data_IF_977071846133
#
_entry.id   IF_977071846133
#
_cell.length_a   1.000
_cell.length_b   1.000
_cell.length_c   1.000
_cell.angle_alpha   90.00
_cell.angle_beta   90.00
_cell.angle_gamma   90.00
#
_symmetry.space_group_name_H-M   'P 1'
#
loop_
_entity.id
_entity.type
_entity.pdbx_description
1 polymer ?
#
# COMPACT_ATOMS: atom_id res chain seq x y z
N UNK A 1 22.78 5.11 12.41
CA UNK A 1 24.30 4.79 11.68
C UNK A 1 23.68 3.94 10.69
N UNK A 2 24.51 4.03 9.14
CA UNK A 2 24.34 3.11 8.43
C UNK A 2 25.56 1.94 8.67
N UNK A 3 24.80 0.66 8.66
CA UNK A 3 25.94 -0.68 8.69
C UNK A 3 26.95 -0.93 7.91
N UNK A 4 28.20 -1.23 8.18
CA UNK A 4 29.59 -0.58 7.02
C UNK A 4 29.30 -2.05 5.91
N UNK A 5 28.84 -3.06 6.87
CA UNK A 5 28.43 -4.34 6.16
C UNK A 5 27.21 -4.46 5.07
N UNK A 6 25.94 -3.42 5.21
CA UNK A 6 24.85 -2.68 4.81
C UNK A 6 25.28 -2.44 3.22
N UNK A 7 26.44 -1.55 3.46
CA UNK A 7 26.77 -0.43 2.45
C UNK A 7 27.49 -1.44 1.36
N UNK A 8 28.69 -2.17 1.95
CA UNK A 8 29.46 -3.24 1.05
C UNK A 8 28.15 -4.40 0.17
N UNK A 9 27.42 -4.72 0.50
CA UNK A 9 26.38 -5.67 0.52
C UNK A 9 25.50 -4.68 -0.72
N UNK A 10 25.18 -3.82 -0.44
CA UNK A 10 24.14 -2.88 -1.24
C UNK A 10 25.08 -2.52 -2.69
N UNK A 11 26.74 -1.75 -2.62
CA UNK A 11 27.55 -2.13 -3.74
C UNK A 11 27.70 -2.76 -4.21
N UNK A 12 27.93 -4.35 -3.30
CA UNK A 12 27.92 -5.29 -4.67
C UNK A 12 26.64 -5.92 -5.09
N UNK A 13 25.21 -5.26 -5.23
CA UNK A 13 24.76 -5.27 -6.02
C UNK A 13 23.53 -6.41 -5.39
N UNK A 14 23.08 -6.79 -4.08
CA UNK A 14 22.19 -7.62 -3.02
C UNK A 14 21.35 -6.64 -3.27
N UNK A 15 19.92 -6.91 -4.23
CA UNK A 15 18.71 -5.76 -4.24
C UNK A 15 18.28 -5.90 -2.64
N UNK A 16 17.87 -6.44 -2.01
CA UNK A 16 17.59 -6.87 -0.57
C UNK A 16 18.46 -5.63 0.25
N UNK A 17 19.81 -5.25 0.28
CA UNK A 17 20.37 -4.82 1.19
C UNK A 17 20.36 -3.12 0.42
N UNK A 18 20.28 -3.27 -1.22
CA UNK A 18 19.95 -1.67 -1.70
C UNK A 18 18.28 -1.13 -1.55
N UNK A 19 17.52 -1.82 -1.41
CA UNK A 19 16.03 -1.77 -0.84
C UNK A 19 16.36 -1.43 0.71
N UNK A 20 17.14 -2.00 1.34
CA UNK A 20 17.09 -1.38 2.74
C UNK A 20 18.13 -0.62 2.91
N UNK A 21 18.87 -0.26 2.62
CA UNK A 21 20.06 0.89 2.53
C UNK A 21 18.52 2.23 2.18
N UNK A 22 18.36 1.73 0.91
CA UNK A 22 17.37 3.11 0.82
C UNK A 22 16.32 3.25 1.91
N UNK A 23 15.52 2.82 2.21
CA UNK A 23 14.90 2.79 3.46
C UNK A 23 15.39 3.50 4.68
N UNK A 24 16.61 2.94 4.84
CA UNK A 24 17.36 3.71 5.87
C UNK A 24 17.61 5.00 5.60
N UNK A 25 17.84 5.67 4.42
CA UNK A 25 17.85 6.77 3.92
C UNK A 25 16.50 7.83 3.98
N UNK A 26 15.87 7.19 4.43
CA UNK A 26 14.10 7.55 4.18
C UNK A 26 14.18 7.84 5.67
N UNK A 27 14.11 6.95 6.66
CA UNK A 27 13.46 6.46 8.36
C UNK A 27 14.64 6.53 9.05
N UNK A 28 16.01 6.46 9.11
CA UNK A 28 16.64 6.69 10.23
C UNK A 28 16.67 8.10 10.34
N UNK A 29 16.36 8.56 11.83
CA UNK A 29 16.41 10.17 12.72
C UNK A 29 18.10 10.41 12.64
N UNK A 30 18.58 9.23 12.57
CA UNK A 30 20.52 9.45 12.95
C UNK A 30 20.77 10.42 11.82
N UNK A 31 20.39 9.89 10.59
CA UNK A 31 21.09 10.34 9.18
C UNK A 31 20.04 11.63 8.61
N UNK A 32 20.45 12.28 8.55
CA UNK A 32 20.14 13.35 7.54
C UNK A 32 18.55 12.60 6.69
N UNK A 33 17.66 13.42 6.56
CA UNK A 33 16.98 12.60 5.56
C UNK A 33 17.56 13.12 3.83
N UNK A 34 17.87 11.89 3.39
CA UNK A 34 18.21 12.12 1.94
C UNK A 34 17.67 11.00 1.09
N UNK A 35 16.88 11.73 0.64
CA UNK A 35 15.50 11.30 -0.21
C UNK A 35 16.13 10.96 -1.95
N UNK A 36 17.11 11.82 -2.30
CA UNK A 36 18.01 11.43 -3.25
C UNK A 36 18.98 10.18 -3.39
N UNK A 37 19.40 10.22 -1.93
CA UNK A 37 20.32 8.62 -1.85
C UNK A 37 19.22 7.45 -1.75
N UNK A 38 17.94 7.53 -1.31
CA UNK A 38 17.01 6.76 -0.97
C UNK A 38 16.73 6.23 -2.15
N UNK A 39 16.44 7.38 -2.96
CA UNK A 39 15.57 7.08 -4.64
C UNK A 39 16.70 6.18 -5.86
N UNK A 40 17.87 6.77 -5.57
CA UNK A 40 19.05 6.11 -6.13
C UNK A 40 19.35 4.46 -5.35
N UNK A 41 19.27 4.42 -4.48
CA UNK A 41 19.72 2.44 -4.13
C UNK A 41 18.06 1.54 -4.11
N UNK A 42 17.16 2.44 -4.02
CA UNK A 42 15.64 1.68 -4.05
C UNK A 42 15.52 1.67 -5.45
N UNK A 43 15.63 2.60 -6.54
CA UNK A 43 15.58 2.66 -8.08
C UNK A 43 16.78 1.66 -8.62
N UNK A 44 17.16 0.96 -7.72
CA UNK A 44 18.73 -0.11 -8.32
C UNK A 44 17.91 -1.49 -7.95
N UNK A 45 17.45 -1.40 -6.70
CA UNK A 45 16.48 -2.78 -6.19
C UNK A 45 15.45 -3.20 -7.18
N UNK A 46 14.78 -1.63 -7.50
CA UNK A 46 13.63 -2.47 -8.09
C UNK A 46 13.49 -2.64 -9.67
N UNK A 47 15.12 -2.39 -10.21
CA UNK A 47 15.38 -2.55 -11.63
C UNK A 47 15.73 -3.98 -11.13
N UNK A 48 16.21 -4.69 -10.36
CA UNK A 48 16.44 -5.93 -10.05
C UNK A 48 15.48 -7.02 -9.86
N UNK A 49 13.98 -6.28 -9.72
CA UNK A 49 12.85 -6.86 -9.76
C UNK A 49 12.11 -7.19 -8.08
N UNK A 50 13.08 -6.49 -6.97
CA UNK A 50 12.68 -6.62 -5.68
C UNK A 50 11.75 -5.62 -5.49
N UNK A 51 10.16 -6.40 -4.93
CA UNK A 51 8.60 -6.07 -5.01
C UNK A 51 8.61 -5.06 -4.00
N UNK A 52 9.46 -5.11 -3.02
CA UNK A 52 9.63 -4.37 -1.74
C UNK A 52 10.01 -2.53 -2.23
N UNK A 53 11.20 -2.87 -3.15
CA UNK A 53 12.19 -1.98 -3.85
C UNK A 53 10.80 -1.44 -4.78
N UNK A 54 10.53 -2.20 -5.69
CA UNK A 54 8.97 -1.91 -6.86
C UNK A 54 8.42 -0.72 -6.12
N UNK A 55 7.55 -1.14 -4.65
CA UNK A 55 6.82 -0.41 -3.87
C UNK A 55 7.29 1.03 -3.91
N UNK A 56 8.38 0.99 -3.32
CA UNK A 56 8.67 1.91 -2.17
C UNK A 56 9.39 3.00 -3.54
N UNK A 57 9.66 2.55 -4.65
CA UNK A 57 9.75 3.48 -5.78
C UNK A 57 8.52 4.10 -6.24
N UNK A 58 7.53 3.19 -6.48
CA UNK A 58 5.90 3.80 -6.86
C UNK A 58 5.84 4.89 -5.66
N UNK A 59 6.14 4.62 -4.34
CA UNK A 59 5.71 5.79 -3.16
C UNK A 59 6.19 6.65 -3.61
N UNK A 60 7.69 6.93 -4.15
CA UNK A 60 8.51 7.79 -4.24
C UNK A 60 7.62 8.49 -5.29
N UNK A 61 7.87 7.63 -6.15
CA UNK A 61 6.68 8.52 -7.48
C UNK A 61 5.70 9.28 -7.26
N UNK A 62 4.90 8.83 -6.45
CA UNK A 62 2.98 9.27 -5.94
C UNK A 62 3.30 10.51 -5.25
N UNK A 63 4.54 10.41 -4.50
CA UNK A 63 4.75 11.69 -3.33
C UNK A 63 5.78 12.62 -3.71
N UNK A 64 6.69 12.22 -4.88
CA UNK A 64 7.81 13.63 -5.07
C UNK A 64 9.38 13.26 -4.12
N UNK A 65 9.22 12.02 -3.21
CA UNK A 65 10.32 12.16 -2.42
C UNK A 65 11.36 11.60 -3.32
N UNK A 66 12.75 12.59 -3.57
CA UNK A 66 14.11 12.40 -4.31
C UNK A 66 13.62 12.23 -5.59
N UNK A 67 12.07 12.66 -6.11
CA UNK A 67 12.50 12.25 -7.76
C UNK A 67 10.70 13.11 -7.86
N UNK A 68 10.70 14.03 -8.70
CA UNK A 68 9.53 14.67 -9.40
C UNK A 68 8.44 13.80 -9.40
N UNK A 69 7.09 14.14 -8.68
CA UNK A 69 6.02 13.34 -8.98
C UNK A 69 5.77 12.79 -10.65
N UNK A 70 5.50 11.81 -10.07
CA UNK A 70 5.14 11.10 -11.78
C UNK A 70 4.08 9.76 -11.50
N UNK A 71 2.33 10.34 -11.52
CA UNK A 71 1.66 8.79 -11.28
C UNK A 71 1.83 8.23 -12.11
N UNK A 72 2.25 8.09 -13.69
CA UNK A 72 2.37 6.81 -14.37
C UNK A 72 3.33 6.18 -14.13
N UNK A 73 4.70 6.69 -13.61
CA UNK A 73 5.62 5.79 -13.31
C UNK A 73 5.06 5.42 -12.03
N UNK A 74 4.38 5.93 -11.09
CA UNK A 74 3.93 5.19 -9.97
C UNK A 74 3.21 4.14 -9.37
N UNK A 75 2.55 3.94 -11.04
CA UNK A 75 1.45 3.07 -11.55
C UNK A 75 2.03 1.91 -11.87
N UNK A 76 3.32 2.36 -12.66
CA UNK A 76 3.86 1.03 -13.41
C UNK A 76 4.80 0.30 -12.04
N UNK A 77 5.43 1.08 -11.19
CA UNK A 77 6.12 0.60 -10.62
C UNK A 77 4.88 -0.83 -9.30
N UNK A 78 3.72 -0.39 -8.61
CA UNK A 78 3.21 -0.24 -7.90
C UNK A 78 2.63 -2.01 -8.83
N UNK A 79 2.07 -1.43 -10.16
CA UNK A 79 2.08 -2.93 -10.85
C UNK A 79 2.96 -4.05 -11.03
N UNK A 80 4.08 -3.82 -11.14
CA UNK A 80 5.57 -4.59 -10.71
C UNK A 80 5.32 -5.34 -10.19
N UNK A 81 5.32 -4.53 -9.02
CA UNK A 81 4.85 -5.50 -7.01
C UNK A 81 3.66 -6.16 -6.98
N UNK A 82 2.66 -5.80 -7.42
CA UNK A 82 1.51 -6.19 -7.41
C UNK A 82 1.29 -7.72 -8.16
N UNK A 83 1.85 -7.84 -9.24
CA UNK A 83 2.49 -9.12 -10.32
C UNK A 83 3.40 -10.27 -9.12
N UNK A 84 3.74 -9.97 -8.65
CA UNK A 84 4.63 -10.67 -7.20
C UNK A 84 3.72 -10.79 -6.43
N UNK A 85 2.57 -10.40 -6.43
CA UNK A 85 1.82 -10.70 -4.68
C UNK A 85 2.24 -9.68 -3.52
N UNK A 86 2.89 -8.59 -3.90
CA UNK A 86 2.95 -7.94 -3.04
C UNK A 86 1.73 -6.93 -2.66
N UNK A 87 0.92 -7.33 -1.44
CA UNK A 87 -0.69 -7.00 -1.09
C UNK A 87 -0.41 -5.16 -0.59
N UNK A 88 0.98 -4.48 0.03
CA UNK A 88 0.55 -2.98 -0.22
C UNK A 88 0.47 -2.23 -1.40
N UNK A 89 1.54 -3.29 -2.29
CA UNK A 89 1.14 -2.22 -4.02
C UNK A 89 -0.22 -2.41 -4.14
N UNK A 90 -0.69 -3.86 -4.33
CA UNK A 90 -2.30 -4.21 -4.56
C UNK A 90 -3.14 -2.80 -4.03
N UNK A 91 -3.01 -2.71 -2.82
CA UNK A 91 -3.82 -2.07 -2.07
C UNK A 91 -3.68 -0.25 -2.71
N UNK A 92 -2.60 -0.15 -3.05
CA UNK A 92 -2.33 1.41 -3.60
C UNK A 92 -2.72 1.36 -4.83
N UNK A 93 -2.66 0.59 -5.50
CA UNK A 93 -3.49 0.03 -7.10
C UNK A 93 -5.01 1.02 -6.78
N UNK A 94 -5.59 0.05 -5.87
CA UNK A 94 -6.92 -0.22 -5.41
C UNK A 94 -7.50 1.49 -5.11
N UNK A 95 -6.41 2.34 -4.19
CA UNK A 95 -6.49 3.65 -3.96
C UNK A 95 -6.59 4.29 -4.96
N UNK A 96 -5.47 4.23 -6.02
CA UNK A 96 -5.56 4.70 -7.48
C UNK A 96 -6.19 5.46 -8.61
N UNK A 97 -7.31 3.88 -8.54
CA UNK A 97 -8.48 3.59 -9.56
C UNK A 97 -9.29 4.28 -8.76
N UNK A 98 -9.90 4.10 -7.23
CA UNK A 98 -10.90 4.85 -7.07
C UNK A 98 -11.08 6.42 -6.72
N UNK A 99 -9.90 6.70 -6.51
CA UNK A 99 -9.87 8.35 -6.49
C UNK A 99 -9.20 8.98 -8.08
N UNK A 100 -9.21 8.01 -9.23
CA UNK A 100 -8.85 8.71 -10.28
C UNK A 100 -7.20 8.98 -10.41
N UNK A 101 -6.37 8.62 -9.20
CA UNK A 101 -4.75 9.68 -9.36
C UNK A 101 -3.76 8.72 -10.11
N UNK A 102 -3.42 9.61 -11.38
CA UNK A 102 -2.55 8.89 -12.35
C UNK A 102 -3.48 7.98 -13.82
N UNK A 103 -4.81 7.55 -13.30
CA UNK A 103 -6.01 6.63 -14.10
C UNK A 103 -7.56 7.47 -14.06
N UNK A 104 -7.99 6.93 -14.66
CA UNK A 104 -9.33 7.44 -14.76
C UNK A 104 -9.76 6.70 -13.40
N UNK A 105 -11.26 7.07 -12.87
CA UNK A 105 -11.80 6.30 -11.70
C UNK A 105 -12.44 5.53 -12.52
N UNK A 106 -12.00 4.09 -11.52
CA UNK A 106 -12.68 2.76 -12.13
C UNK A 106 -12.76 2.08 -10.94
N UNK A 107 -13.97 2.08 -9.97
CA UNK A 107 -14.38 1.22 -9.14
C UNK A 107 -14.65 0.15 -9.15
N UNK A 108 -14.56 -0.70 -10.22
CA UNK A 108 -14.39 -2.33 -10.49
C UNK A 108 -12.78 -2.74 -10.11
N UNK A 109 -11.92 -1.97 -10.81
CA UNK A 109 -10.52 -2.32 -10.62
C UNK A 109 -10.20 -1.59 -9.06
N UNK A 110 -10.72 -1.14 -8.62
CA UNK A 110 -10.68 -0.74 -7.40
C UNK A 110 -10.47 -2.01 -6.09
N UNK A 111 -12.39 -2.18 -6.53
CA UNK A 111 -12.52 -3.34 -6.02
C UNK A 111 -11.63 -4.77 -6.26
N UNK A 112 -11.21 -4.93 -6.96
CA UNK A 112 -10.02 -6.13 -7.40
C UNK A 112 -9.09 -5.64 -7.23
N UNK A 113 -8.35 -4.75 -6.75
CA UNK A 113 -6.77 -4.95 -6.41
C UNK A 113 -7.47 -4.56 -4.99
N UNK A 114 -8.03 -4.12 -4.13
CA UNK A 114 -8.77 -4.33 -2.58
C UNK A 114 -9.05 -5.73 -2.74
N UNK A 115 -9.39 -6.48 -2.91
CA UNK A 115 -10.29 -7.88 -2.91
C UNK A 115 -9.18 -8.73 -2.65
N UNK A 116 -8.00 -8.80 -3.98
CA UNK A 116 -6.81 -9.41 -3.28
C UNK A 116 -5.61 -9.21 -2.15
N UNK A 117 -5.13 -8.01 -2.01
CA UNK A 117 -4.87 -7.51 -0.90
C UNK A 117 -5.10 -7.79 0.47
N UNK A 118 -6.75 -7.46 0.84
CA UNK A 118 -7.24 -8.11 1.66
C UNK A 118 -7.69 -9.06 1.89
N UNK A 119 -7.78 -10.63 1.31
CA UNK A 119 -7.64 -11.51 1.41
C UNK A 119 -5.93 -12.14 1.98
N UNK A 120 -5.15 -11.65 1.56
CA UNK A 120 -3.80 -11.39 2.18
C UNK A 120 -3.49 -11.37 3.31
N UNK A 121 -4.54 -10.26 3.63
CA UNK A 121 -4.51 -9.83 4.98
C UNK A 121 -3.64 -8.31 4.72
N UNK A 122 -3.89 -7.62 4.19
CA UNK A 122 -3.54 -5.94 3.96
C UNK A 122 -4.40 -5.31 4.96
N UNK A 123 -4.47 -4.54 5.62
CA UNK A 123 -5.43 -3.86 6.89
C UNK A 123 -6.01 -2.54 5.68
N UNK A 124 -5.44 -1.86 5.32
CA UNK A 124 -5.38 -0.82 4.45
C UNK A 124 -6.18 -1.25 3.39
N UNK A 125 -6.16 -2.14 2.77
CA UNK A 125 -7.29 -3.39 1.37
C UNK A 125 -8.49 -3.55 1.82
N UNK A 126 -8.61 -4.11 3.36
CA UNK A 126 -9.69 -4.56 4.23
C UNK A 126 -10.11 -3.02 4.23
N UNK A 127 -9.58 -2.25 4.77
CA UNK A 127 -10.48 -0.62 5.28
C UNK A 127 -11.05 -0.25 3.82
N UNK A 128 -10.06 -0.70 2.43
CA UNK A 128 -10.86 -0.30 1.40
C UNK A 128 -12.13 -0.24 1.05
N UNK A 129 -12.35 -1.84 1.18
CA UNK A 129 -13.21 -2.74 0.74
C UNK A 129 -14.33 -2.49 1.48
N UNK A 130 -14.02 -2.39 3.21
CA UNK A 130 -15.04 -2.33 3.98
C UNK A 130 -15.79 -0.90 3.79
N UNK A 131 -15.16 0.10 3.31
CA UNK A 131 -15.21 1.81 2.99
C UNK A 131 -16.31 1.32 1.21
N UNK A 132 -16.08 0.61 0.60
CA UNK A 132 -16.53 0.44 -0.71
C UNK A 132 -17.55 0.06 -0.30
N UNK A 133 -18.46 -0.84 0.13
CA UNK A 133 -19.41 -1.77 0.65
C UNK A 133 -20.27 -0.81 1.66
N UNK A 134 -20.19 0.53 2.45
CA UNK A 134 -20.31 1.46 3.07
C UNK A 134 -20.80 2.47 1.96
N UNK A 135 -20.46 3.09 1.32
CA UNK A 135 -20.36 4.11 0.05
C UNK A 135 -21.61 3.58 -1.27
N UNK A 136 -21.38 2.74 -1.31
CA UNK A 136 -21.65 1.78 -2.24
C UNK A 136 -21.56 2.60 -3.95
N UNK A 137 -21.02 1.95 -4.87
CA UNK A 137 -20.60 2.33 -6.16
C UNK A 137 -21.45 1.49 -7.00
N UNK A 138 -21.59 2.65 -8.70
CA UNK A 138 -22.10 1.45 -9.50
C UNK A 138 -21.67 0.67 -9.64
N UNK A 139 -22.89 -0.40 -10.02
CA UNK A 139 -22.72 -1.98 -9.60
C UNK A 139 -21.79 -2.87 -7.94
N UNK A 140 -22.25 -2.15 -7.65
CA UNK A 140 -21.46 -2.75 -5.95
C UNK A 140 -22.52 -2.18 -4.84
N UNK A 141 -23.55 -2.48 -4.82
CA UNK A 141 -24.65 -2.23 -3.92
C UNK A 141 -23.53 -2.00 -2.29
N UNK A 142 -24.89 -1.44 -1.70
CA UNK A 142 -24.37 -0.96 -0.09
C UNK A 142 -24.62 -2.23 0.41
N UNK A 143 -23.40 -2.41 1.59
CA UNK A 143 -23.30 -3.96 2.12
C UNK A 143 -23.01 -4.03 3.62
N UNK A 144 -23.71 -3.10 4.90
CA UNK A 144 -23.32 -2.88 5.87
C UNK A 144 -22.70 -4.35 6.51
N UNK A 145 -23.46 -5.73 5.83
CA UNK A 145 -22.82 -7.08 6.59
C UNK A 145 -21.13 -7.10 6.39
N UNK A 146 -20.88 -6.70 5.15
CA UNK A 146 -19.84 -6.90 4.39
C UNK A 146 -18.75 -6.11 4.93
N UNK A 147 -19.38 -4.60 5.07
CA UNK A 147 -18.39 -3.18 5.53
C UNK A 147 -18.01 -3.95 7.07
N UNK A 148 -18.89 -4.77 7.84
CA UNK A 148 -18.87 -4.83 9.40
C UNK A 148 -17.56 -5.85 9.31
N UNK A 149 -17.81 -7.49 8.19
CA UNK A 149 -16.40 -8.36 7.55
C UNK A 149 -15.42 -7.31 7.86
N UNK A 150 -14.91 -6.86 7.02
CA UNK A 150 -13.54 -6.16 6.55
C UNK A 150 -13.28 -5.06 7.35
N UNK A 151 -13.85 -4.22 7.51
CA UNK A 151 -13.48 -3.34 8.84
C UNK A 151 -13.05 -3.72 10.21
N UNK A 152 -14.00 -5.09 10.60
CA UNK A 152 -13.42 -5.63 11.96
C UNK A 152 -11.82 -6.58 12.06
N UNK A 153 -11.96 -6.48 10.44
CA UNK A 153 -10.65 -6.93 10.75
C UNK A 153 -9.19 -5.77 10.35
N UNK A 154 -9.52 -4.90 9.45
CA UNK A 154 -9.05 -4.07 9.31
C UNK A 154 -8.65 -3.17 10.77
N UNK A 155 -9.75 -3.28 11.71
CA UNK A 155 -9.70 -2.66 13.23
C UNK A 155 -8.68 -3.71 14.18
N UNK A 156 -8.96 -4.78 13.94
CA UNK A 156 -8.27 -5.95 14.42
C UNK A 156 -6.75 -5.98 14.72
N UNK A 157 -6.39 -4.89 13.77
CA UNK A 157 -4.62 -4.87 13.17
C UNK A 157 -4.40 -3.25 13.41
N UNK A 158 -5.02 -2.90 13.93
CA UNK A 158 -4.71 -1.27 14.20
C UNK A 158 -4.88 -0.23 13.70
N UNK A 159 -5.84 -0.54 12.45
CA UNK A 159 -6.34 0.88 11.82
C UNK A 159 -7.28 1.39 12.12
N UNK A 160 -6.78 3.05 12.34
CA UNK A 160 -7.87 4.16 13.14
C UNK A 160 -8.82 4.54 11.97
N UNK A 161 -8.51 4.31 10.83
CA UNK A 161 -9.95 4.77 10.28
C UNK A 161 -10.87 3.57 10.03
N UNK A 162 -10.65 2.48 9.93
CA UNK A 162 -11.50 1.37 10.13
C UNK A 162 -12.14 1.40 11.66
N UNK A 163 -11.37 1.90 12.43
CA UNK A 163 -12.03 1.97 14.07
C UNK A 163 -13.36 3.11 13.85
N UNK A 164 -12.99 3.92 13.38
CA UNK A 164 -13.73 5.22 13.21
C UNK A 164 -15.10 4.95 12.21
N UNK A 165 -15.05 4.25 11.20
CA UNK A 165 -15.61 3.95 10.70
C UNK A 165 -16.98 2.83 11.12
N UNK A 166 -16.02 1.81 11.96
CA UNK A 166 -16.57 1.09 12.54
C UNK A 166 -17.70 1.34 13.87
N UNK A 167 -17.20 2.17 14.36
CA UNK A 167 -18.04 3.31 15.86
C UNK A 167 -18.91 4.40 15.06
N UNK A 168 -18.73 5.39 13.75
CA UNK A 168 -19.75 5.95 13.09
C UNK A 168 -20.93 5.24 12.80
N UNK A 169 -20.59 4.15 11.82
CA UNK A 169 -21.46 3.31 11.61
C UNK A 169 -22.23 2.21 12.43
N UNK A 170 -21.95 2.17 13.88
CA UNK A 170 -22.35 0.71 14.30
C UNK A 170 -22.01 -0.77 14.05
N UNK A 171 -21.49 -0.90 13.08
CA UNK A 171 -21.09 -1.99 12.72
C UNK A 171 -20.82 -3.50 13.53
N UNK A 172 -21.03 -3.26 15.16
CA UNK A 172 -21.12 -3.79 15.60
C UNK A 172 -22.51 -4.89 15.81
N UNK A 173 -23.86 -4.04 14.94
CA UNK A 173 -24.79 -4.47 14.95
C UNK A 173 -25.32 -5.27 13.69
N UNK A 174 -24.22 -5.20 13.03
CA UNK A 174 -24.24 -6.39 11.64
C UNK A 174 -23.26 -7.17 11.53
N UNK A 175 -22.58 -7.55 12.91
CA UNK A 175 -22.00 -9.12 13.00
C UNK A 175 -22.96 -10.05 13.81
N UNK A 176 -22.48 -11.25 12.62
CA UNK A 176 -23.12 -12.66 13.52
C UNK A 176 -22.23 -12.53 14.92
N UNK A 177 -23.78 -12.97 15.57
CA UNK A 177 -23.69 -13.32 17.00
C UNK A 177 -22.27 -14.41 17.83
N UNK A 178 -21.81 -15.11 16.91
CA UNK A 178 -20.90 -16.37 17.02
C UNK A 178 -19.50 -15.10 16.55
N UNK A 179 -19.75 -13.74 16.14
CA UNK A 179 -18.38 -13.20 16.38
C UNK A 179 -17.99 -11.98 16.93
N UNK A 180 -19.00 -11.66 17.83
CA UNK A 180 -19.29 -10.71 18.83
C UNK A 180 -18.16 -11.37 19.96
#
# INVERSE_FOLDING_TARGET
MIDKQLLIDAENGKAEAQSYLGYKYIKDKDTVQDFKKAYFWILKAAQQGYPLAQYNLGYMYKTGKGVSVDYTKAISSFTKSSEQGFAPAQCHLGQMHINGVGVDTDFEEAFIWFSIAAEQGDAGAQCGLGRMYIDGYDGFPISFKDAAYWLNLSYKQGNKVAKDLWNYFKLWNYVDEQYK
#
